data_IF_009187254281
#
_entry.id   IF_009187254281
#
_cell.length_a   1.000
_cell.length_b   1.000
_cell.length_c   1.000
_cell.angle_alpha   90.00
_cell.angle_beta   90.00
_cell.angle_gamma   90.00
#
_symmetry.space_group_name_H-M   'P 1'
#
loop_
_entity.id
_entity.type
_entity.pdbx_description
1 polymer ?
#
# COMPACT_ATOMS: atom_id res chain seq x y z
N UNK A 1 -8.46 -0.72 -8.25
CA UNK A 1 -9.20 0.20 -9.08
C UNK A 1 -9.46 1.17 -7.30
N UNK A 2 -8.79 2.73 -7.70
CA UNK A 2 -8.45 3.57 -6.93
C UNK A 2 -9.82 4.76 -7.03
N UNK A 3 -10.38 5.59 -6.20
CA UNK A 3 -11.27 6.19 -6.49
C UNK A 3 -10.78 7.75 -6.75
N UNK A 4 -11.29 7.95 -8.15
CA UNK A 4 -10.67 9.27 -8.89
C UNK A 4 -9.70 8.84 -9.88
N UNK A 5 -9.35 7.82 -9.67
CA UNK A 5 -7.65 7.18 -10.37
C UNK A 5 -7.71 6.30 -11.32
N UNK A 6 -8.61 5.47 -11.07
CA UNK A 6 -8.84 3.94 -11.55
C UNK A 6 -7.73 2.91 -11.10
N UNK A 7 -7.10 2.51 -12.22
CA UNK A 7 -6.14 1.35 -11.84
C UNK A 7 -4.74 1.77 -11.80
N UNK A 8 -4.27 2.04 -10.43
CA UNK A 8 -2.76 2.53 -9.89
C UNK A 8 -1.93 1.11 -9.99
N UNK A 9 -0.82 1.12 -10.60
CA UNK A 9 0.46 0.14 -10.20
C UNK A 9 0.36 -0.14 -8.74
N UNK A 10 0.37 0.70 -7.72
CA UNK A 10 0.26 0.47 -6.08
C UNK A 10 -0.77 1.17 -5.75
N UNK A 11 -0.97 0.81 -4.40
CA UNK A 11 -2.09 1.42 -3.96
C UNK A 11 -1.94 0.99 -2.13
N UNK A 12 -1.00 1.57 -1.61
CA UNK A 12 -0.75 1.91 -0.33
C UNK A 12 -1.96 1.78 0.52
N UNK A 13 -2.63 2.66 0.73
CA UNK A 13 -3.64 2.34 2.06
C UNK A 13 -4.58 1.02 1.34
N UNK A 14 -4.50 0.73 0.28
CA UNK A 14 -5.23 -0.57 -0.11
C UNK A 14 -4.92 -1.80 0.49
N UNK A 15 -3.53 -1.93 -0.08
CA UNK A 15 -2.98 -3.02 0.69
C UNK A 15 -2.77 -2.63 2.25
N UNK A 16 -2.94 -1.67 2.88
CA UNK A 16 -3.15 -1.78 4.50
C UNK A 16 -4.72 -2.54 4.64
N UNK A 17 -5.61 -1.99 4.03
CA UNK A 17 -6.91 -2.12 3.81
C UNK A 17 -6.92 -3.90 3.98
N UNK A 18 -6.56 -4.02 2.61
CA UNK A 18 -6.57 -5.86 2.44
C UNK A 18 -6.38 -6.54 3.46
N UNK A 19 -4.78 -6.55 3.84
CA UNK A 19 -4.31 -7.22 5.12
C UNK A 19 -5.12 -7.04 6.29
N UNK A 20 -5.51 -6.11 6.48
CA UNK A 20 -6.58 -5.78 7.75
C UNK A 20 -7.66 -6.81 7.39
N UNK A 21 -8.62 -6.90 6.30
CA UNK A 21 -9.78 -7.44 6.02
C UNK A 21 -9.19 -9.28 6.06
N UNK A 22 -8.26 -9.52 5.50
CA UNK A 22 -7.40 -10.61 5.24
C UNK A 22 -7.49 -11.36 6.79
N UNK A 23 -7.23 -10.74 7.94
CA UNK A 23 -6.69 -10.91 9.10
C UNK A 23 -7.96 -10.99 9.42
N UNK A 24 -9.25 -10.23 9.45
CA UNK A 24 -10.24 -9.90 10.29
C UNK A 24 -11.20 -11.41 9.81
N UNK A 25 -10.84 -11.89 8.54
CA UNK A 25 -11.83 -13.17 7.88
C UNK A 25 -10.92 -14.25 7.96
N UNK A 26 -9.75 -14.27 8.84
CA UNK A 26 -9.16 -15.60 9.05
C UNK A 26 -8.15 -16.18 7.70
N UNK A 27 -8.36 -15.09 6.64
CA UNK A 27 -7.29 -15.68 5.40
C UNK A 27 -6.35 -15.22 5.31
N UNK A 28 -5.54 -14.61 5.71
CA UNK A 28 -4.35 -13.89 6.03
C UNK A 28 -3.62 -13.77 7.51
N UNK A 29 -2.91 -13.87 7.79
CA UNK A 29 -1.68 -13.42 8.61
C UNK A 29 -1.71 -12.10 8.88
N UNK A 30 -1.26 -11.67 10.09
CA UNK A 30 -0.95 -9.85 10.04
C UNK A 30 0.53 -9.39 9.57
N UNK A 31 1.27 -10.48 9.68
CA UNK A 31 2.77 -10.10 8.91
C UNK A 31 2.42 -11.15 7.56
N UNK A 32 2.73 -9.85 6.39
CA UNK A 32 2.43 -10.95 5.14
C UNK A 32 3.11 -9.70 3.68
N UNK A 33 3.38 -10.13 3.02
CA UNK A 33 3.53 -9.42 1.44
C UNK A 33 2.51 -9.30 0.42
N UNK A 34 2.21 -8.01 0.38
CA UNK A 34 1.76 -7.74 -0.47
C UNK A 34 2.16 -7.75 -1.89
N UNK A 35 1.60 -8.27 -3.20
CA UNK A 35 2.25 -8.24 -4.63
C UNK A 35 1.06 -7.46 -5.44
N UNK A 36 1.42 -6.35 -5.64
CA UNK A 36 0.98 -5.18 -6.61
C UNK A 36 1.55 -4.86 -8.14
N UNK A 37 1.18 -4.54 -8.62
CA UNK A 37 1.45 -4.58 -10.08
C UNK A 37 3.05 -3.85 -10.05
N UNK A 38 2.85 -2.65 -9.58
CA UNK A 38 4.17 -1.75 -9.37
C UNK A 38 5.10 -2.30 -8.20
N UNK A 39 4.79 -3.64 -7.99
CA UNK A 39 6.08 -4.10 -6.79
C UNK A 39 5.12 -4.62 -5.40
N UNK A 40 6.03 -5.00 -4.87
CA UNK A 40 5.84 -5.59 -3.31
C UNK A 40 6.02 -4.47 -2.08
N UNK A 41 4.89 -5.03 -1.25
CA UNK A 41 4.59 -4.21 0.71
C UNK A 41 4.72 -5.25 1.48
N UNK A 42 5.92 -5.32 2.47
CA UNK A 42 5.69 -5.71 3.51
C UNK A 42 4.63 -4.71 4.72
N UNK A 43 3.82 -6.13 5.13
CA UNK A 43 2.96 -5.46 5.76
C UNK A 43 3.29 -6.04 7.27
N UNK A 44 2.85 -5.36 8.37
CA UNK A 44 2.77 -5.86 9.46
C UNK A 44 1.59 -5.58 10.28
N UNK A 45 0.65 -6.24 10.92
CA UNK A 45 -0.36 -5.91 11.78
C UNK A 45 -0.87 -6.85 12.75
N UNK A 46 -1.38 -6.31 14.01
CA UNK A 46 -1.27 -7.78 15.01
C UNK A 46 -2.28 -7.80 15.30
N UNK A 47 -3.39 -7.37 14.77
CA UNK A 47 -4.80 -7.11 14.76
C UNK A 47 -5.42 -6.49 15.55
N UNK A 48 -4.88 -5.00 16.30
CA UNK A 48 -5.19 -3.94 17.11
C UNK A 48 -4.31 -2.56 16.53
N UNK A 49 -4.71 -1.83 16.97
CA UNK A 49 -4.08 -0.41 16.73
C UNK A 49 -4.09 -0.05 15.03
N UNK A 50 -2.57 0.19 14.76
CA UNK A 50 -1.74 0.17 13.58
C UNK A 50 -1.45 -0.74 12.83
N UNK A 51 -1.72 -0.38 11.27
CA UNK A 51 -0.65 -0.82 10.47
C UNK A 51 0.23 -0.68 9.87
N UNK A 52 1.56 -1.11 10.23
CA UNK A 52 2.55 -1.03 9.74
C UNK A 52 2.88 -1.23 8.18
N UNK A 53 3.30 -0.69 7.27
CA UNK A 53 3.84 -0.64 5.88
C UNK A 53 5.14 -0.43 5.35
N UNK A 54 5.81 -1.17 5.07
CA UNK A 54 7.37 -0.91 4.42
C UNK A 54 7.17 -0.75 2.67
N UNK A 55 7.76 -0.20 2.33
CA UNK A 55 7.93 -0.35 0.99
C UNK A 55 8.99 0.53 0.29
N UNK A 56 9.95 0.80 -0.73
CA UNK A 56 10.94 1.21 -1.68
C UNK A 56 10.21 3.22 -2.05
N UNK A 57 10.59 4.25 -2.08
CA UNK A 57 10.36 5.29 -2.38
C UNK A 57 11.67 5.41 -3.39
N UNK A 58 11.57 6.70 -4.21
CA UNK A 58 12.90 6.42 -5.50
C UNK A 58 12.31 8.01 -5.94
N UNK A 59 13.19 8.95 -5.54
CA UNK A 59 13.20 10.48 -6.38
C UNK A 59 13.32 9.72 -7.69
N UNK A 60 12.44 10.54 -8.82
CA UNK A 60 12.58 10.27 -10.08
C UNK A 60 13.68 11.71 -11.00
N UNK A 61 12.96 12.79 -9.74
CA UNK A 61 13.41 13.99 -10.27
C UNK A 61 12.90 15.34 -10.04
N UNK A 62 13.95 16.29 -9.80
CA UNK A 62 13.77 17.66 -9.31
C UNK A 62 13.53 18.68 -10.40
N UNK A 63 12.99 19.91 -9.92
CA UNK A 63 12.51 20.57 -11.07
C UNK A 63 11.76 22.40 -10.66
N UNK A 64 11.51 23.00 -11.46
CA UNK A 64 10.75 24.89 -11.06
C UNK A 64 9.61 24.57 -11.64
N UNK A 65 8.67 25.12 -10.73
CA UNK A 65 7.24 24.94 -11.73
C UNK A 65 7.06 26.90 -11.78
N UNK A 66 6.90 27.17 -13.05
CA UNK A 66 6.40 28.62 -13.17
C UNK A 66 5.39 28.54 -13.37
N UNK A 67 3.76 29.01 -12.50
CA UNK A 67 2.77 29.22 -12.81
C UNK A 67 2.63 30.33 -13.45
N UNK A 68 1.63 29.80 -14.87
CA UNK A 68 0.84 31.23 -15.94
C UNK A 68 0.34 32.23 -14.97
#
# INVERSE_FOLDING_TARGET
WERGAGETLACGTGASAVTVAGVLTGRTRGTLLNHLVGGDLEMEWDGENEVFMTGPAAEVFSGEYIPR
#
